data_IF_703741226039
#
_entry.id   IF_703741226039
#
_cell.length_a   1.000
_cell.length_b   1.000
_cell.length_c   1.000
_cell.angle_alpha   90.00
_cell.angle_beta   90.00
_cell.angle_gamma   90.00
#
_symmetry.space_group_name_H-M   'P 1'
#
loop_
_entity.id
_entity.type
_entity.pdbx_description
1 polymer ?
#
# COMPACT_ATOMS: atom_id res chain seq x y z
N UNK A 1 -6.25 13.09 -28.04
CA UNK A 1 -7.75 12.27 -27.38
C UNK A 1 -6.66 10.84 -26.27
N UNK A 2 -6.51 11.76 -25.03
CA UNK A 2 -5.54 11.25 -24.42
C UNK A 2 -6.27 9.80 -23.75
N UNK A 3 -5.69 9.03 -24.10
CA UNK A 3 -5.75 7.33 -23.24
C UNK A 3 -5.76 7.39 -21.77
N UNK A 4 -6.60 8.12 -20.99
CA UNK A 4 -6.03 7.98 -19.72
C UNK A 4 -6.90 6.46 -19.29
N UNK A 5 -5.63 5.97 -18.98
CA UNK A 5 -5.80 4.36 -18.73
C UNK A 5 -6.38 4.25 -17.55
N UNK A 6 -7.25 3.19 -17.49
CA UNK A 6 -8.36 2.94 -16.76
C UNK A 6 -7.04 2.05 -16.23
N UNK A 7 -6.65 2.33 -15.07
CA UNK A 7 -6.10 1.94 -14.01
C UNK A 7 -7.13 1.54 -13.00
N UNK A 8 -7.11 -0.05 -12.54
CA UNK A 8 -8.15 -0.59 -11.03
C UNK A 8 -9.83 -0.75 -11.88
N UNK A 9 -9.71 -0.62 -12.91
CA UNK A 9 -11.10 -1.22 -13.44
C UNK A 9 -10.86 -3.03 -13.10
N UNK A 10 -11.89 -3.37 -12.55
CA UNK A 10 -11.81 -4.75 -12.61
C UNK A 10 -11.76 -6.08 -10.85
N UNK A 11 -12.95 -6.20 -10.47
CA UNK A 11 -13.29 -6.95 -9.71
C UNK A 11 -12.23 -8.57 -10.04
N UNK A 12 -11.43 -8.56 -10.99
CA UNK A 12 -10.50 -9.76 -11.38
C UNK A 12 -9.17 -9.44 -10.01
N UNK A 13 -8.44 -10.89 -9.59
CA UNK A 13 -7.55 -11.32 -9.19
C UNK A 13 -6.45 -10.77 -10.21
N UNK A 14 -6.06 -9.75 -10.50
CA UNK A 14 -5.56 -9.26 -11.27
C UNK A 14 -3.80 -9.53 -10.10
N UNK A 15 -2.81 -10.28 -10.76
CA UNK A 15 -1.71 -10.48 -10.37
C UNK A 15 -0.90 -9.51 -10.01
N UNK A 16 0.04 -9.17 -9.05
CA UNK A 16 0.94 -7.83 -9.33
C UNK A 16 1.82 -8.43 -10.14
N UNK A 17 2.50 -7.27 -10.97
CA UNK A 17 3.69 -7.01 -11.55
C UNK A 17 4.60 -7.86 -11.01
N UNK A 18 5.68 -8.83 -11.49
CA UNK A 18 7.10 -9.11 -11.39
C UNK A 18 7.37 -8.08 -11.27
N UNK A 19 8.40 -7.52 -10.13
CA UNK A 19 9.19 -6.76 -10.51
C UNK A 19 10.79 -7.53 -9.75
N UNK A 20 12.11 -7.34 -10.63
CA UNK A 20 13.29 -8.02 -9.97
C UNK A 20 13.04 -7.17 -8.72
N UNK A 21 13.88 -8.22 -7.80
CA UNK A 21 14.23 -7.98 -6.57
C UNK A 21 15.89 -6.70 -6.86
N UNK A 22 15.70 -5.81 -5.88
CA UNK A 22 16.68 -5.05 -5.84
C UNK A 22 16.74 -3.82 -6.83
N UNK A 23 15.33 -3.46 -7.50
CA UNK A 23 14.60 -2.24 -7.99
C UNK A 23 14.79 -1.62 -6.82
N UNK A 24 15.22 -0.06 -7.31
CA UNK A 24 15.21 0.92 -6.61
C UNK A 24 13.90 1.25 -6.08
N UNK A 25 13.73 1.79 -4.81
CA UNK A 25 12.36 2.21 -4.41
C UNK A 25 11.90 3.50 -5.29
N UNK A 26 10.61 3.75 -6.37
CA UNK A 26 10.35 5.08 -6.92
C UNK A 26 10.58 6.54 -5.38
N UNK A 27 10.60 7.43 -5.95
CA UNK A 27 10.71 8.63 -5.34
C UNK A 27 8.92 9.00 -4.92
N UNK A 28 8.51 9.33 -4.32
CA UNK A 28 7.56 9.61 -3.97
C UNK A 28 7.68 10.87 -2.41
N UNK A 29 6.59 11.84 -2.72
CA UNK A 29 6.40 13.35 -1.82
C UNK A 29 5.01 13.28 -1.69
N UNK A 30 4.13 12.26 -0.93
CA UNK A 30 2.30 13.23 -0.92
C UNK A 30 1.78 13.21 0.44
N UNK A 31 0.62 13.73 -0.15
CA UNK A 31 0.04 14.22 1.19
C UNK A 31 -0.62 13.32 1.86
N UNK A 32 -0.78 12.78 3.21
CA UNK A 32 -1.21 12.36 4.12
C UNK A 32 -2.77 12.30 4.42
N UNK A 33 -3.55 12.08 4.53
CA UNK A 33 -5.15 11.83 5.32
C UNK A 33 -5.38 12.89 6.78
N UNK A 34 -3.94 12.76 7.41
CA UNK A 34 -3.53 13.62 8.40
C UNK A 34 -3.07 14.70 8.16
N UNK A 35 -3.17 15.35 6.77
CA UNK A 35 -2.63 16.43 6.85
C UNK A 35 -1.12 17.16 6.44
N UNK A 36 -0.47 15.64 6.68
CA UNK A 36 1.02 15.93 6.29
C UNK A 36 1.53 15.65 5.02
N UNK A 37 2.36 15.93 4.94
CA UNK A 37 3.24 15.55 3.86
C UNK A 37 4.79 14.54 4.15
N UNK A 38 4.26 13.19 3.60
CA UNK A 38 5.14 12.72 3.58
C UNK A 38 6.05 12.41 2.79
N UNK A 39 7.46 12.49 2.50
CA UNK A 39 8.49 11.67 1.57
C UNK A 39 9.17 10.56 1.79
N UNK A 40 9.69 9.60 0.85
CA UNK A 40 10.45 8.16 0.52
C UNK A 40 11.42 8.86 1.69
N UNK A 41 12.26 10.24 1.70
CA UNK A 41 13.35 10.04 2.23
C UNK A 41 13.09 10.54 3.19
N UNK A 42 12.09 10.76 3.59
CA UNK A 42 11.88 11.28 5.51
C UNK A 42 11.39 10.00 6.19
N UNK A 43 11.89 8.58 5.33
CA UNK A 43 12.12 7.44 6.28
C UNK A 43 13.55 6.82 6.08
N UNK A 44 14.27 7.57 5.79
CA UNK A 44 15.68 6.99 5.77
C UNK A 44 16.33 6.54 6.83
N UNK A 45 16.32 6.91 8.00
CA UNK A 45 16.35 6.24 9.18
C UNK A 45 16.12 4.74 9.38
N UNK A 46 15.02 4.39 8.60
CA UNK A 46 14.13 3.28 9.12
C UNK A 46 14.78 2.13 8.51
N UNK A 47 15.41 0.96 8.99
CA UNK A 47 15.77 -0.26 8.13
C UNK A 47 15.30 -0.83 7.18
N UNK A 48 13.96 -0.58 7.27
CA UNK A 48 12.85 -1.40 6.44
C UNK A 48 11.63 -0.60 5.96
N UNK A 49 11.33 -0.57 4.73
CA UNK A 49 10.22 0.49 4.57
C UNK A 49 8.92 -0.68 3.53
N UNK A 50 7.61 -0.46 4.06
CA UNK A 50 6.80 -1.30 3.40
C UNK A 50 6.10 -0.09 3.26
N UNK A 51 6.00 -0.41 1.22
CA UNK A 51 4.84 0.44 0.91
C UNK A 51 3.90 -0.18 0.48
N UNK A 52 2.47 -0.07 0.53
CA UNK A 52 1.44 -0.76 0.21
C UNK A 52 0.24 -0.35 -0.13
N UNK A 53 0.08 -0.20 -2.23
CA UNK A 53 -1.06 0.39 -2.33
C UNK A 53 -2.63 -0.36 -2.03
N UNK A 54 -3.20 0.62 -1.65
CA UNK A 54 -4.23 0.04 -0.51
C UNK A 54 -5.56 1.20 -1.22
N UNK A 55 -6.60 1.04 -0.71
CA UNK A 55 -8.37 1.66 -0.60
C UNK A 55 -9.20 0.81 0.17
N UNK A 56 -10.06 1.92 0.48
CA UNK A 56 -11.37 1.72 0.77
C UNK A 56 -12.14 0.73 0.39
N UNK A 57 -12.55 0.84 -0.61
CA UNK A 57 -13.51 0.19 -1.43
C UNK A 57 -13.25 -1.20 -1.88
N UNK A 58 -11.98 -1.70 -1.93
CA UNK A 58 -11.62 -2.84 -2.39
C UNK A 58 -11.69 -4.23 -1.06
N UNK A 59 -12.68 -5.11 -2.02
CA UNK A 59 -12.95 -6.39 -1.04
C UNK A 59 -11.75 -6.95 -0.49
N UNK A 60 -10.55 -7.00 -1.45
CA UNK A 60 -9.17 -7.61 -1.34
C UNK A 60 -8.87 -6.96 -0.10
N UNK A 61 -8.30 -5.58 -0.01
CA UNK A 61 -7.97 -5.19 1.03
C UNK A 61 -8.33 -4.75 2.50
N UNK A 62 -9.84 -4.87 1.90
CA UNK A 62 -10.81 -4.94 3.05
C UNK A 62 -10.88 -6.16 3.96
N UNK A 63 -10.38 -7.22 3.28
CA UNK A 63 -10.33 -9.23 4.19
C UNK A 63 -9.25 -8.90 4.66
N UNK A 64 -7.66 -8.09 4.90
CA UNK A 64 -6.32 -8.22 4.44
C UNK A 64 -6.37 -7.00 5.78
N UNK A 65 -6.89 -5.45 5.94
CA UNK A 65 -6.56 -4.68 6.76
C UNK A 65 -6.51 -5.01 7.54
N UNK A 66 -7.43 -5.70 8.87
CA UNK A 66 -6.69 -6.02 10.15
C UNK A 66 -5.44 -6.33 10.07
N UNK A 67 -4.96 -7.60 9.69
CA UNK A 67 -3.70 -8.30 9.55
C UNK A 67 -2.73 -7.04 9.15
N UNK A 68 -2.84 -6.50 7.93
CA UNK A 68 -1.94 -5.09 7.57
C UNK A 68 -1.80 -4.35 9.24
N UNK A 69 -2.85 -4.17 9.65
CA UNK A 69 -2.88 -3.43 11.26
C UNK A 69 -1.68 -3.84 11.97
N UNK A 70 -2.11 -5.34 12.30
CA UNK A 70 -1.34 -5.91 12.93
C UNK A 70 0.17 -5.95 12.66
N UNK A 71 0.48 -5.99 11.35
CA UNK A 71 1.74 -6.38 10.93
C UNK A 71 2.51 -4.81 11.53
N UNK A 72 1.73 -3.82 11.40
CA UNK A 72 2.13 -2.32 11.87
C UNK A 72 2.25 -2.42 13.27
N UNK A 73 1.80 -2.64 14.11
CA UNK A 73 1.57 -3.42 15.73
C UNK A 73 3.01 -3.80 15.66
N UNK A 74 3.45 -4.90 15.07
CA UNK A 74 4.39 -5.74 15.33
C UNK A 74 5.75 -5.24 14.92
N UNK A 75 5.67 -4.80 13.90
CA UNK A 75 7.30 -4.22 13.49
C UNK A 75 7.41 -2.84 13.79
N UNK A 76 6.45 -2.06 13.99
CA UNK A 76 6.66 -1.02 13.80
C UNK A 76 7.46 -0.46 15.30
N UNK A 77 7.75 -0.91 16.61
CA UNK A 77 8.54 -1.11 17.31
C UNK A 77 9.73 -1.66 17.24
N UNK A 78 10.13 -2.46 16.00
CA UNK A 78 11.10 -2.97 15.27
C UNK A 78 12.07 -2.26 14.35
N UNK A 79 11.31 -1.06 14.05
CA UNK A 79 11.74 0.23 13.33
C UNK A 79 11.16 -0.21 11.70
N UNK A 80 10.76 -1.06 11.33
CA UNK A 80 10.02 -0.89 10.08
C UNK A 80 9.18 0.15 10.22
N UNK A 81 8.78 0.90 9.09
CA UNK A 81 7.85 1.82 8.30
C UNK A 81 7.23 0.85 7.60
N UNK A 82 5.80 1.19 7.78
CA UNK A 82 4.50 0.99 6.79
C UNK A 82 3.99 1.98 6.46
N UNK A 83 3.88 2.19 4.52
CA UNK A 83 3.12 3.34 4.34
C UNK A 83 1.84 2.71 3.69
N UNK A 84 0.70 3.19 3.86
CA UNK A 84 -0.45 3.13 2.33
C UNK A 84 -0.51 4.31 1.79
N UNK A 85 -0.75 3.67 0.12
CA UNK A 85 -1.09 4.40 -0.55
C UNK A 85 -2.38 4.36 -1.62
N UNK A 86 -3.31 5.57 -1.32
CA UNK A 86 -4.42 5.21 -2.26
C UNK A 86 -4.02 5.68 -3.37
N UNK A 87 -4.30 5.61 -4.58
CA UNK A 87 -4.17 5.70 -5.92
C UNK A 87 -5.05 6.12 -7.34
N UNK A 88 -6.55 6.09 -6.08
CA UNK A 88 -7.64 5.52 -6.68
C UNK A 88 -8.43 6.87 -7.58
N UNK A 89 -9.03 7.21 -8.15
CA UNK A 89 -10.05 8.38 -8.52
C UNK A 89 -11.28 8.70 -7.84
N UNK A 90 -11.17 9.33 -6.79
CA UNK A 90 -12.44 9.55 -6.11
C UNK A 90 -13.87 9.76 -6.65
N UNK A 91 -13.79 10.55 -8.11
CA UNK A 91 -15.04 10.35 -8.79
C UNK A 91 -15.47 9.04 -9.33
N UNK A 92 -14.85 8.23 -9.33
CA UNK A 92 -15.08 6.60 -9.91
C UNK A 92 -15.31 5.72 -8.54
N UNK A 93 -14.59 5.95 -7.62
CA UNK A 93 -14.63 5.49 -6.25
C UNK A 93 -14.57 6.35 -5.06
N UNK A 94 -16.19 6.90 -5.08
CA UNK A 94 -16.60 8.13 -3.37
C UNK A 94 -15.99 7.61 -2.48
N UNK A 95 -15.75 6.35 -1.83
CA UNK A 95 -15.06 5.14 -0.60
C UNK A 95 -13.80 6.04 -0.37
N UNK A 96 -13.16 6.26 -1.89
CA UNK A 96 -11.55 6.67 -1.67
C UNK A 96 -11.29 7.80 -1.60
N UNK A 97 -12.67 8.92 -1.29
CA UNK A 97 -12.54 10.54 -0.96
C UNK A 97 -11.28 10.55 0.08
N UNK A 98 -11.30 11.68 -0.17
CA UNK A 98 -9.41 11.82 1.23
C UNK A 98 -10.31 11.81 2.60
N UNK A 99 -11.55 12.53 2.52
CA UNK A 99 -12.52 12.37 4.10
C UNK A 99 -12.96 10.96 4.30
N UNK A 100 -13.30 9.74 3.14
CA UNK A 100 -13.56 8.77 3.89
C UNK A 100 -12.21 8.05 3.89
N UNK A 101 -10.98 8.00 3.35
CA UNK A 101 -10.19 7.58 3.87
C UNK A 101 -9.31 7.46 5.08
N UNK A 102 -9.28 9.00 5.52
CA UNK A 102 -8.68 9.47 6.53
C UNK A 102 -10.01 9.02 7.84
N UNK A 103 -11.22 9.17 7.74
CA UNK A 103 -12.20 8.61 8.49
C UNK A 103 -11.73 6.75 8.94
N UNK A 104 -11.63 6.04 7.58
CA UNK A 104 -11.47 4.67 7.73
C UNK A 104 -10.01 4.50 8.35
N UNK A 105 -9.05 5.49 8.17
CA UNK A 105 -7.60 5.33 9.22
C UNK A 105 -8.25 5.34 10.93
N UNK A 106 -8.66 6.52 11.19
CA UNK A 106 -8.99 7.08 12.41
C UNK A 106 -9.85 6.01 13.11
N UNK A 107 -10.96 5.21 12.13
CA UNK A 107 -11.99 3.69 12.80
C UNK A 107 -11.25 2.65 13.30
N UNK A 108 -10.38 2.62 12.14
CA UNK A 108 -9.14 1.42 11.94
C UNK A 108 -8.23 1.16 12.60
N UNK A 109 -7.66 2.88 13.35
CA UNK A 109 -6.69 3.01 14.13
C UNK A 109 -5.32 2.50 13.13
N UNK A 110 -5.31 3.33 11.95
CA UNK A 110 -3.62 2.63 11.41
C UNK A 110 -2.62 3.19 11.91
N UNK A 111 -1.82 2.20 12.12
CA UNK A 111 -0.64 3.31 12.98
C UNK A 111 0.66 3.37 11.87
N UNK A 112 0.37 3.20 10.24
CA UNK A 112 1.17 4.40 9.44
C UNK A 112 0.35 5.37 8.89
N UNK A 113 1.28 6.15 8.14
CA UNK A 113 0.55 6.95 7.23
C UNK A 113 -0.22 6.37 5.89
N UNK A 114 -1.07 6.93 6.11
CA UNK A 114 -2.01 6.89 4.38
C UNK A 114 -2.28 8.39 3.65
N UNK A 115 -1.42 7.66 2.41
CA UNK A 115 -1.14 8.75 1.46
C UNK A 115 -2.29 8.82 0.27
N UNK A 116 -2.38 9.90 -0.02
CA UNK A 116 -2.91 10.14 -1.33
C UNK A 116 -2.38 10.79 -2.46
N UNK A 117 -2.62 9.82 -4.15
CA UNK A 117 -1.63 9.90 -5.14
C UNK A 117 -2.74 10.58 -6.25
N UNK A 118 -2.86 11.54 -5.90
CA UNK A 118 -4.25 12.27 -6.88
C UNK A 118 -3.92 12.39 -7.76
N UNK A 119 -3.02 11.96 -8.69
CA UNK A 119 -2.47 12.03 -10.14
C UNK A 119 -1.96 10.48 -10.73
N UNK A 120 -1.56 9.39 -9.76
CA UNK A 120 -1.50 7.93 -10.23
C UNK A 120 -0.04 8.04 -10.57
N UNK A 121 0.56 9.28 -10.60
CA UNK A 121 2.21 9.21 -10.79
C UNK A 121 3.20 8.42 -10.19
N UNK A 122 2.62 7.61 -8.94
CA UNK A 122 3.34 7.05 -8.10
C UNK A 122 3.33 5.64 -8.13
N UNK A 123 1.61 5.50 -8.11
CA UNK A 123 1.41 3.99 -8.52
C UNK A 123 1.90 3.59 -9.86
N UNK A 124 2.23 4.66 -11.07
CA UNK A 124 2.81 4.42 -12.35
C UNK A 124 4.18 4.18 -12.06
N UNK A 125 4.84 4.89 -10.96
CA UNK A 125 6.35 4.69 -10.79
C UNK A 125 6.75 3.24 -10.17
N UNK A 126 5.85 2.67 -9.13
CA UNK A 126 6.05 1.69 -9.03
C UNK A 126 5.40 -0.09 -10.05
N UNK A 127 5.03 0.59 -10.80
CA UNK A 127 4.23 -0.36 -11.67
C UNK A 127 2.98 -1.21 -10.99
N UNK A 128 2.57 -0.30 -9.54
CA UNK A 128 1.20 -1.02 -9.13
C UNK A 128 -0.17 -1.25 -10.17
N UNK A 129 -0.33 -2.35 -10.24
CA UNK A 129 -1.94 -2.61 -10.81
C UNK A 129 -3.07 -3.19 -10.52
N UNK A 130 -2.77 -3.10 -9.02
CA UNK A 130 -3.83 -4.05 -8.25
C UNK A 130 -3.61 -3.45 -6.77
N UNK A 131 -4.59 -3.60 -5.95
CA UNK A 131 -5.01 -3.41 -4.88
C UNK A 131 -4.94 -4.86 -3.84
N UNK A 132 -5.03 -5.31 -2.37
CA UNK A 132 -3.53 -4.81 -2.15
C UNK A 132 -2.56 -5.03 -2.89
N UNK A 133 -1.61 -4.16 -3.26
CA UNK A 133 -0.15 -4.67 -3.52
C UNK A 133 0.96 -3.67 -2.79
N UNK A 134 1.90 -5.06 -2.91
CA UNK A 134 2.72 -4.87 -1.23
C UNK A 134 4.35 -4.57 -1.70
N UNK A 135 5.17 -3.79 -1.55
CA UNK A 135 6.95 -4.16 -1.78
C UNK A 135 7.74 -3.27 -0.43
N UNK A 136 8.36 -4.34 -0.12
CA UNK A 136 9.69 -4.36 0.87
C UNK A 136 10.66 -3.76 0.28
N UNK A 137 11.05 -2.79 0.60
CA UNK A 137 12.27 -2.47 0.38
C UNK A 137 13.29 -2.09 1.90
N UNK A 138 14.46 -2.74 1.25
CA UNK A 138 15.60 -2.75 2.56
C UNK A 138 16.37 -1.51 2.72
N UNK A 139 16.95 -1.55 3.48
CA UNK A 139 18.37 0.01 4.46
C UNK A 139 18.42 0.82 3.14
N UNK A 140 19.14 0.17 1.96
CA UNK A 140 19.27 0.79 0.63
C UNK A 140 18.46 0.89 -0.23
N UNK A 141 17.21 0.72 0.15
CA UNK A 141 15.80 1.21 -0.42
C UNK A 141 15.82 0.72 -1.82
N UNK A 142 16.34 -1.09 -1.65
CA UNK A 142 16.49 -1.92 -2.70
C UNK A 142 15.16 -2.71 -2.22
N UNK A 143 14.46 -3.16 -3.44
CA UNK A 143 13.13 -3.92 -3.58
C UNK A 143 13.89 -5.83 -2.65
N UNK A 144 12.88 -5.91 -1.81
CA UNK A 144 13.67 -6.99 -0.85
C UNK A 144 12.43 -8.11 -0.92
N UNK A 145 10.61 -7.83 -1.59
CA UNK A 145 9.80 -8.38 -1.77
C UNK A 145 8.96 -7.54 -2.10
N UNK A 146 7.90 -8.60 -2.97
CA UNK A 146 6.99 -7.98 -3.66
C UNK A 146 5.88 -9.04 -3.90
N UNK A 147 4.88 -8.73 -3.50
CA UNK A 147 3.54 -9.94 -3.55
C UNK A 147 2.52 -9.21 -2.50
N UNK A 148 1.55 -10.43 -1.83
CA UNK A 148 0.48 -10.53 -0.74
C UNK A 148 0.74 -10.62 0.61
N UNK A 149 0.25 -10.16 1.31
CA UNK A 149 0.50 -10.29 2.57
C UNK A 149 0.31 -11.38 3.26
N UNK A 150 0.23 -12.60 2.31
CA UNK A 150 0.23 -14.02 3.04
C UNK A 150 -0.73 -14.90 1.86
N UNK A 151 -1.09 -16.18 2.00
CA UNK A 151 -1.25 -16.88 1.32
C UNK A 151 -3.16 -17.66 1.01
N UNK A 152 -3.68 -16.72 2.09
CA UNK A 152 -4.80 -16.45 1.85
C UNK A 152 -5.78 -15.01 2.20
N UNK A 153 -6.07 -14.88 1.38
CA UNK A 153 -6.87 -13.49 1.24
C UNK A 153 -7.86 -12.97 2.32
N UNK A 154 -8.63 -14.55 1.58
CA UNK A 154 -10.49 -14.62 2.28
C UNK A 154 -10.45 -15.34 3.72
N UNK A 155 -9.27 -15.96 4.12
CA UNK A 155 -9.83 -16.57 5.58
C UNK A 155 -8.66 -16.23 6.50
N UNK A 156 -8.37 -15.71 7.38
CA UNK A 156 -7.47 -15.76 8.08
C UNK A 156 -6.96 -17.17 8.85
N UNK A 157 -8.06 -17.35 9.04
CA UNK A 157 -7.85 -19.08 10.09
C UNK A 157 -7.26 -20.01 8.86
N UNK A 158 -7.30 -19.82 7.64
CA UNK A 158 -6.66 -20.96 6.85
C UNK A 158 -5.05 -20.26 6.23
N UNK A 159 -4.57 -19.15 6.51
CA UNK A 159 -3.26 -18.20 6.17
C UNK A 159 -2.14 -19.38 7.13
N UNK A 160 -1.45 -20.16 6.27
CA UNK A 160 0.26 -21.38 6.61
C UNK A 160 1.08 -20.59 6.25
N UNK A 161 1.18 -19.33 5.46
CA UNK A 161 2.46 -18.84 5.01
C UNK A 161 2.04 -17.19 4.90
N UNK A 162 2.75 -16.87 6.08
CA UNK A 162 3.01 -14.90 6.40
C UNK A 162 4.16 -14.50 5.47
N UNK A 163 3.47 -14.75 4.30
CA UNK A 163 4.79 -14.06 3.43
C UNK A 163 5.27 -12.42 3.45
N UNK A 164 4.74 -11.87 3.69
CA UNK A 164 5.27 -11.00 4.10
C UNK A 164 6.06 -10.84 5.34
N UNK A 165 5.76 -11.53 6.63
CA UNK A 165 6.24 -10.96 7.67
C UNK A 165 7.76 -12.21 7.47
N UNK A 166 7.80 -13.51 6.36
CA UNK A 166 8.87 -14.47 6.29
C UNK A 166 10.34 -13.76 5.64
#
# INVERSE_FOLDING_TARGET
>A
MSAAGRYLVGMALTESKDLALGTPCPDFRLRSVDGKTYARDGFREKPALVVMFICNHCPYVQAVEDRIIALAREYGPRSVQLVGICSNDPTDYPDDRPERLRARAREKRYGFPYLIDETQDVARAFGAVCTPDIYVFDRDRRLAYHGRIDDNWNDPKKVTRRELAA
#
